data_IF_986199412953
#
_entry.id   IF_986199412953
#
_cell.length_a   1.000
_cell.length_b   1.000
_cell.length_c   1.000
_cell.angle_alpha   90.00
_cell.angle_beta   90.00
_cell.angle_gamma   90.00
#
_symmetry.space_group_name_H-M   'P 1'
#
loop_
_entity.id
_entity.type
_entity.pdbx_description
1 polymer ?
#
# COMPACT_ATOMS: atom_id res chain seq x y z
N UNK A 1 44.90 6.69 33.40
CA UNK A 1 44.19 4.89 32.72
C UNK A 1 45.40 4.99 32.15
N UNK A 2 45.94 3.47 32.01
CA UNK A 2 47.23 2.77 31.05
C UNK A 2 47.21 2.96 29.81
N UNK A 3 48.30 3.31 28.97
CA UNK A 3 48.01 3.03 27.42
C UNK A 3 47.25 2.10 27.18
N UNK A 4 47.23 1.08 27.25
CA UNK A 4 46.72 -0.15 27.07
C UNK A 4 44.74 -0.31 27.56
N UNK A 5 44.82 0.22 28.54
CA UNK A 5 43.24 0.80 28.75
C UNK A 5 42.32 2.37 27.74
N UNK A 6 43.21 2.97 27.02
CA UNK A 6 42.91 3.97 25.93
C UNK A 6 42.85 3.12 24.93
N UNK A 7 44.11 2.38 24.53
CA UNK A 7 44.06 1.40 23.50
C UNK A 7 42.12 1.00 23.10
N UNK A 8 41.79 0.03 24.36
CA UNK A 8 41.14 -1.11 24.36
C UNK A 8 39.36 0.26 24.02
N UNK A 9 39.52 1.19 24.75
CA UNK A 9 38.32 2.46 24.73
C UNK A 9 38.27 3.09 23.47
N UNK A 10 39.52 3.14 22.61
CA UNK A 10 39.37 3.88 21.02
C UNK A 10 39.00 2.11 20.07
N UNK A 11 39.55 1.02 20.52
CA UNK A 11 38.92 -0.42 19.37
C UNK A 11 37.71 -0.48 20.17
N UNK A 12 37.35 0.04 21.30
CA UNK A 12 35.37 -0.41 21.48
C UNK A 12 34.70 0.86 20.48
N UNK A 13 35.57 1.78 20.49
CA UNK A 13 34.11 3.11 20.09
C UNK A 13 34.30 2.78 18.29
N UNK A 14 35.48 2.18 17.85
CA UNK A 14 35.25 1.98 16.36
C UNK A 14 34.54 0.84 16.01
N UNK A 15 34.29 0.16 17.02
CA UNK A 15 33.65 -1.13 16.35
C UNK A 15 31.95 -0.76 16.58
N UNK A 16 31.95 -0.17 17.71
CA UNK A 16 30.24 0.72 18.12
C UNK A 16 30.10 0.91 16.80
N UNK A 17 31.08 1.86 16.32
CA UNK A 17 30.51 3.28 14.84
C UNK A 17 30.28 2.21 13.65
N UNK A 18 31.41 1.05 13.91
CA UNK A 18 31.64 -0.26 12.94
C UNK A 18 30.16 -0.72 12.35
N UNK A 19 29.22 -1.21 13.87
CA UNK A 19 27.84 -1.98 13.70
C UNK A 19 26.69 -1.10 13.64
N UNK A 20 26.71 0.59 14.16
CA UNK A 20 25.92 1.75 13.24
C UNK A 20 25.98 1.65 11.74
N UNK A 21 27.11 1.45 11.62
CA UNK A 21 26.74 1.91 9.93
C UNK A 21 26.76 0.68 9.23
N UNK A 22 27.13 -0.76 9.16
CA UNK A 22 26.23 -1.53 9.44
C UNK A 22 25.20 -1.96 9.25
N UNK A 23 24.38 -1.57 10.56
CA UNK A 23 22.79 -1.29 10.55
C UNK A 23 22.12 -0.60 9.53
N UNK A 24 22.84 0.83 9.38
CA UNK A 24 21.95 1.52 8.56
C UNK A 24 22.31 1.09 6.96
N UNK A 25 23.50 0.36 6.86
CA UNK A 25 23.77 0.02 5.57
C UNK A 25 22.92 -1.26 4.94
N UNK A 26 22.55 -1.93 5.79
CA UNK A 26 21.52 -3.15 5.75
C UNK A 26 20.28 -2.58 5.36
N UNK A 27 19.94 -1.72 6.59
CA UNK A 27 18.18 -0.60 6.09
C UNK A 27 18.31 -0.07 5.15
N UNK A 28 19.41 0.72 4.41
CA UNK A 28 18.96 1.29 2.88
C UNK A 28 19.08 0.03 2.03
N UNK A 29 19.79 -0.98 2.00
CA UNK A 29 20.18 -2.10 0.83
C UNK A 29 18.27 -2.98 1.20
N UNK A 30 17.97 -3.18 2.17
CA UNK A 30 16.57 -3.78 2.52
C UNK A 30 15.53 -2.78 1.80
N UNK A 31 15.90 -1.29 1.89
CA UNK A 31 14.64 -0.34 0.97
C UNK A 31 14.82 -0.89 -0.37
N UNK A 32 16.10 -0.72 -0.86
CA UNK A 32 16.21 -0.59 -2.39
C UNK A 32 15.41 -1.56 -3.05
N UNK A 33 15.57 -3.00 -2.31
CA UNK A 33 14.93 -4.43 -2.93
C UNK A 33 13.01 -3.82 -2.89
N UNK A 34 13.03 -3.45 -2.54
CA UNK A 34 11.19 -2.94 -2.31
C UNK A 34 10.81 -1.95 -3.33
N UNK A 35 11.91 -1.41 -4.06
CA UNK A 35 11.53 0.06 -4.61
C UNK A 35 12.22 -0.32 -6.02
N UNK A 36 10.79 -0.56 -7.61
CA UNK A 36 11.22 -0.68 -8.99
C UNK A 36 12.04 0.44 -9.08
N UNK A 37 12.97 -0.44 -9.76
CA UNK A 37 14.57 -0.09 -10.01
C UNK A 37 15.54 0.93 -9.06
N UNK A 38 15.80 0.33 -8.49
CA UNK A 38 16.65 0.79 -7.11
C UNK A 38 17.78 0.63 -7.71
N UNK A 39 18.70 1.83 -7.50
CA UNK A 39 20.02 2.15 -7.97
C UNK A 39 21.19 1.91 -6.94
N UNK A 40 22.46 1.37 -7.42
CA UNK A 40 23.34 1.09 -6.11
C UNK A 40 23.79 2.45 -5.34
N UNK A 41 23.05 3.46 -5.37
CA UNK A 41 23.33 5.01 -4.69
C UNK A 41 22.36 5.19 -3.42
N UNK A 42 22.92 4.81 -2.36
CA UNK A 42 22.24 5.38 -1.39
C UNK A 42 21.32 6.42 -0.91
N UNK A 43 21.77 7.37 -1.71
CA UNK A 43 21.23 8.84 -1.37
C UNK A 43 20.38 8.91 -2.74
N UNK A 44 20.48 8.28 -3.67
CA UNK A 44 19.29 8.07 -4.54
C UNK A 44 18.32 7.10 -3.98
N UNK A 45 18.21 5.78 -3.81
CA UNK A 45 17.32 4.55 -3.05
C UNK A 45 17.03 5.53 -2.33
N UNK A 46 17.18 6.19 -1.12
CA UNK A 46 16.27 7.35 -0.20
C UNK A 46 15.46 8.12 -1.15
N UNK A 47 15.99 8.48 -1.52
CA UNK A 47 15.24 9.77 -2.40
C UNK A 47 13.93 8.78 -3.19
N UNK A 48 14.30 7.80 -3.68
CA UNK A 48 13.17 7.12 -4.51
C UNK A 48 12.40 6.42 -3.64
N UNK A 49 12.89 5.85 -2.32
CA UNK A 49 11.80 5.23 -1.35
C UNK A 49 11.15 6.33 -1.04
N UNK A 50 10.77 7.97 -0.67
CA UNK A 50 10.01 8.76 -0.78
C UNK A 50 9.26 8.37 -1.63
N UNK A 51 9.43 8.81 -2.96
CA UNK A 51 8.87 9.17 -4.16
C UNK A 51 8.26 8.00 -4.35
N UNK A 52 8.33 6.50 -3.93
CA UNK A 52 7.39 5.51 -4.09
C UNK A 52 6.51 4.85 -3.37
N UNK A 53 6.61 5.40 -2.12
CA UNK A 53 5.78 5.61 -0.69
C UNK A 53 4.76 6.56 -1.10
N UNK A 54 5.14 7.89 -1.41
CA UNK A 54 4.55 8.78 -2.11
C UNK A 54 3.30 8.44 -2.73
N UNK A 55 3.82 7.56 -3.91
CA UNK A 55 3.02 7.34 -5.06
C UNK A 55 2.08 6.13 -4.68
N UNK A 56 2.70 5.37 -3.66
CA UNK A 56 2.06 4.42 -3.15
C UNK A 56 0.62 5.02 -2.55
N UNK A 57 0.80 5.97 -1.70
CA UNK A 57 -0.33 6.24 -1.27
C UNK A 57 -1.33 6.78 -2.07
N UNK A 58 -0.75 7.68 -2.78
CA UNK A 58 -2.14 8.59 -4.06
C UNK A 58 -2.33 7.23 -4.66
N UNK A 59 -1.69 6.00 -4.97
CA UNK A 59 -2.26 5.15 -5.49
C UNK A 59 -3.28 4.23 -4.56
N UNK A 60 -3.29 4.37 -3.98
CA UNK A 60 -4.23 3.77 -2.52
C UNK A 60 -5.31 4.42 -2.57
N UNK A 61 -5.24 5.89 -2.61
CA UNK A 61 -6.92 6.94 -2.27
C UNK A 61 -7.59 6.84 -3.65
N UNK A 62 -6.93 6.76 -5.20
CA UNK A 62 -7.29 6.44 -6.10
C UNK A 62 -8.24 4.92 -5.98
N UNK A 63 -7.41 4.05 -5.76
CA UNK A 63 -8.13 2.93 -5.65
C UNK A 63 -9.74 2.61 -4.69
N UNK A 64 -9.30 3.37 -3.83
CA UNK A 64 -10.78 3.46 -2.82
C UNK A 64 -11.49 4.66 -3.51
N UNK A 65 -11.54 5.65 -4.15
CA UNK A 65 -12.20 6.16 -4.91
C UNK A 65 -12.82 5.15 -6.08
N UNK A 66 -12.67 4.92 -7.01
CA UNK A 66 -12.83 4.13 -7.93
C UNK A 66 -13.58 2.56 -7.33
N UNK A 67 -13.15 1.95 -6.29
CA UNK A 67 -13.64 1.31 -6.04
C UNK A 67 -15.10 1.65 -5.02
N UNK A 68 -15.19 2.81 -4.38
CA UNK A 68 -16.69 3.39 -3.76
C UNK A 68 -17.00 3.65 -5.20
N UNK A 69 -17.05 4.70 -6.32
CA UNK A 69 -17.89 4.40 -7.64
C UNK A 69 -18.07 3.31 -7.51
N UNK A 70 -17.46 2.64 -8.13
CA UNK A 70 -17.82 0.90 -8.94
C UNK A 70 -18.75 -0.01 -7.89
N UNK A 71 -18.62 0.40 -6.29
CA UNK A 71 -19.85 -0.11 -5.54
C UNK A 71 -21.20 0.59 -5.49
N UNK A 72 -21.25 1.65 -5.62
CA UNK A 72 -22.60 3.08 -5.85
C UNK A 72 -23.20 2.43 -7.17
N UNK A 73 -22.80 2.39 -8.03
CA UNK A 73 -23.00 1.89 -9.10
C UNK A 73 -23.91 0.65 -9.44
N UNK A 74 -22.79 -0.19 -8.88
CA UNK A 74 -23.66 -1.67 -8.87
C UNK A 74 -24.58 -1.90 -7.76
N UNK A 75 -24.89 -1.11 -6.63
CA UNK A 75 -25.51 -0.60 -5.83
C UNK A 75 -27.78 -0.17 -6.33
N UNK A 76 -26.90 0.98 -7.27
CA UNK A 76 -27.93 1.86 -8.25
C UNK A 76 -28.51 0.70 -9.15
N UNK A 77 -27.40 -0.12 -10.16
CA UNK A 77 -28.26 -1.22 -10.63
C UNK A 77 -29.13 -2.47 -10.25
N UNK A 78 -28.91 -2.86 -8.80
CA UNK A 78 -29.16 -3.96 -7.86
C UNK A 78 -30.50 -3.49 -7.92
N UNK A 79 -30.69 -2.07 -7.24
CA UNK A 79 -31.78 -1.64 -6.87
C UNK A 79 -32.91 -1.52 -8.19
N UNK A 80 -32.22 -0.77 -9.27
CA UNK A 80 -33.12 -1.21 -10.60
C UNK A 80 -33.55 -2.09 -11.36
N UNK A 81 -33.06 -3.17 -10.88
CA UNK A 81 -33.11 -4.54 -11.66
C UNK A 81 -34.44 -5.29 -10.22
N UNK A 82 -34.07 -4.59 -9.11
CA UNK A 82 -35.28 -5.57 -7.92
C UNK A 82 -36.60 -4.66 -8.16
N UNK A 83 -36.40 -3.01 -8.11
CA UNK A 83 -37.73 -2.83 -9.16
C UNK A 83 -38.69 -2.87 -10.27
N UNK A 84 -37.53 -3.35 -11.59
CA UNK A 84 -38.27 -3.55 -12.77
C UNK A 84 -38.85 -5.27 -12.40
N UNK A 85 -38.22 -6.44 -11.33
CA UNK A 85 -38.54 -7.62 -11.08
C UNK A 85 -39.77 -7.76 -10.31
N UNK A 86 -40.24 -6.91 -9.49
CA UNK A 86 -41.09 -6.27 -8.62
C UNK A 86 -42.43 -6.01 -9.28
N UNK A 87 -41.97 -5.11 -10.39
CA UNK A 87 -43.05 -4.78 -11.76
C UNK A 87 -43.82 -5.83 -12.53
N UNK A 88 -42.24 -6.54 -12.86
CA UNK A 88 -42.94 -7.66 -14.04
C UNK A 88 -43.75 -8.34 -13.27
N UNK A 89 -43.44 -9.26 -11.99
CA UNK A 89 -44.37 -10.26 -11.25
C UNK A 89 -45.60 -9.76 -10.98
N UNK A 90 -45.72 -8.23 -10.36
CA UNK A 90 -47.18 -7.65 -10.20
C UNK A 90 -47.78 -7.59 -11.19
N UNK A 91 -47.44 -7.53 -12.31
CA UNK A 91 -47.90 -7.14 -13.74
C UNK A 91 -48.84 -9.01 -14.39
N UNK A 92 -47.83 -10.36 -14.19
CA UNK A 92 -47.51 -11.30 -14.19
C UNK A 92 -48.63 -11.77 -13.68
N UNK A 93 -49.15 -11.31 -12.03
CA UNK A 93 -50.19 -11.94 -11.08
C UNK A 93 -51.46 -11.07 -11.67
N UNK A 94 -51.42 -10.03 -12.32
CA UNK A 94 -52.85 -9.38 -12.68
C UNK A 94 -53.03 -10.09 -14.13
N UNK A 95 -52.28 -10.22 -15.17
CA UNK A 95 -52.74 -10.99 -16.10
C UNK A 95 -53.08 -12.64 -15.83
N UNK A 96 -52.26 -12.95 -15.14
CA UNK A 96 -52.98 -14.56 -14.60
C UNK A 96 -54.28 -14.44 -14.14
N UNK A 97 -55.06 -13.96 -13.51
CA UNK A 97 -55.86 -13.05 -13.19
C UNK A 97 -57.21 -13.25 -13.78
N UNK A 98 -56.65 -12.55 -15.40
CA UNK A 98 -57.71 -12.11 -16.08
C UNK A 98 -57.64 -13.52 -17.23
N UNK A 99 -57.08 -14.52 -17.08
CA UNK A 99 -56.82 -15.73 -17.68
C UNK A 99 -57.74 -17.03 -17.18
N UNK A 100 -57.85 -16.73 -16.23
CA UNK A 100 -58.86 -17.68 -15.14
C UNK A 100 -60.50 -17.11 -14.92
#
# INVERSE_FOLDING_TARGET
>A
GSPEWQRMRRDSHKEVERRRREVINHGIDSLAELIPGAEKNKGRIIAQAVDYIGRLRTNEEKNIEKWTIEKLLADQAISELTSQVEQLKSENKRLKAQIK
#
